data_IF_378535969555
#
_entry.id   IF_378535969555
#
_cell.length_a   1.000
_cell.length_b   1.000
_cell.length_c   1.000
_cell.angle_alpha   90.00
_cell.angle_beta   90.00
_cell.angle_gamma   90.00
#
_symmetry.space_group_name_H-M   'P 1'
#
loop_
_entity.id
_entity.type
_entity.pdbx_description
1 polymer ?
#
# COMPACT_ATOMS: atom_id res chain seq x y z
N UNK A 1 -29.13 -2.45 -25.17
CA UNK A 1 -29.02 -3.43 -23.75
C UNK A 1 -28.53 -4.85 -24.48
N UNK A 2 -28.36 -5.68 -26.00
CA UNK A 2 -28.07 -6.54 -26.18
C UNK A 2 -26.61 -6.97 -25.64
N UNK A 3 -25.58 -5.89 -26.54
CA UNK A 3 -24.32 -5.85 -25.91
C UNK A 3 -23.79 -5.68 -24.78
N UNK A 4 -24.78 -5.04 -23.69
CA UNK A 4 -24.59 -4.96 -21.85
C UNK A 4 -25.06 -6.51 -21.81
N UNK A 5 -25.83 -7.04 -21.95
CA UNK A 5 -26.34 -8.62 -21.64
C UNK A 5 -25.23 -9.60 -22.33
N UNK A 6 -24.59 -9.23 -23.04
CA UNK A 6 -23.58 -9.84 -23.38
C UNK A 6 -21.98 -9.52 -23.03
N UNK A 7 -21.99 -8.49 -22.53
CA UNK A 7 -20.43 -8.46 -22.04
C UNK A 7 -21.04 -8.72 -20.47
N UNK A 8 -21.91 -8.39 -19.73
CA UNK A 8 -21.94 -9.26 -18.63
C UNK A 8 -22.30 -10.97 -18.52
N UNK A 9 -22.80 -11.39 -19.96
CA UNK A 9 -22.15 -12.93 -19.73
C UNK A 9 -21.25 -13.43 -19.99
N UNK A 10 -20.59 -12.66 -20.94
CA UNK A 10 -19.37 -13.38 -21.00
C UNK A 10 -17.91 -12.78 -19.59
N UNK A 11 -18.61 -11.82 -18.87
CA UNK A 11 -17.81 -11.59 -17.55
C UNK A 11 -17.94 -12.79 -16.54
N UNK A 12 -19.47 -13.10 -16.48
CA UNK A 12 -19.73 -14.01 -15.57
C UNK A 12 -19.52 -15.66 -15.97
N UNK A 13 -19.20 -15.97 -17.59
CA UNK A 13 -18.43 -17.03 -17.51
C UNK A 13 -17.01 -17.38 -17.79
N UNK A 14 -16.28 -16.06 -17.44
CA UNK A 14 -15.00 -16.05 -17.49
C UNK A 14 -14.49 -16.02 -15.95
N UNK A 15 -15.34 -15.54 -15.52
CA UNK A 15 -15.15 -15.54 -13.27
C UNK A 15 -15.76 -16.67 -12.98
N UNK A 16 -16.40 -17.69 -13.14
CA UNK A 16 -17.29 -18.91 -13.12
C UNK A 16 -16.01 -19.82 -12.75
N UNK A 17 -15.54 -20.48 -13.68
CA UNK A 17 -14.41 -21.14 -13.57
C UNK A 17 -12.99 -20.82 -12.96
N UNK A 18 -12.73 -19.39 -12.48
CA UNK A 18 -11.67 -18.94 -12.01
C UNK A 18 -11.71 -18.84 -10.20
N UNK A 19 -10.56 -19.60 -10.07
CA UNK A 19 -10.57 -19.40 -8.34
C UNK A 19 -10.70 -18.03 -7.97
N UNK A 20 -10.86 -18.06 -6.65
CA UNK A 20 -11.33 -16.13 -5.85
C UNK A 20 -12.31 -15.88 -6.30
N UNK A 21 -12.18 -15.69 -8.17
CA UNK A 21 -13.70 -14.71 -8.47
C UNK A 21 -14.73 -15.57 -8.96
N UNK A 22 -15.18 -16.84 -8.64
CA UNK A 22 -15.76 -17.76 -8.89
C UNK A 22 -16.59 -18.23 -8.07
N UNK A 23 -16.58 -17.25 -6.38
CA UNK A 23 -17.62 -17.60 -5.34
C UNK A 23 -18.41 -16.01 -5.26
N UNK A 24 -19.00 -15.80 -5.03
CA UNK A 24 -19.63 -14.27 -4.68
C UNK A 24 -18.98 -13.71 -3.69
N UNK A 25 -18.31 -13.06 -3.68
CA UNK A 25 -17.80 -12.76 -2.24
C UNK A 25 -17.31 -11.37 -2.76
N UNK A 26 -16.73 -10.16 -2.34
CA UNK A 26 -16.13 -9.01 -2.32
C UNK A 26 -14.80 -9.04 -3.51
N UNK A 27 -14.66 -9.55 -4.40
CA UNK A 27 -13.65 -9.90 -4.87
C UNK A 27 -14.14 -9.91 -6.15
N UNK A 28 -15.34 -11.14 -6.34
CA UNK A 28 -16.12 -11.14 -7.21
C UNK A 28 -17.10 -9.82 -7.89
N UNK A 29 -17.56 -9.32 -6.49
CA UNK A 29 -18.18 -8.47 -6.53
C UNK A 29 -17.21 -6.92 -7.20
N UNK A 30 -16.66 -7.12 -6.97
CA UNK A 30 -15.19 -5.82 -7.19
C UNK A 30 -15.35 -5.57 -8.74
N UNK A 31 -14.54 -7.06 -9.13
CA UNK A 31 -14.39 -7.28 -10.68
C UNK A 31 -15.63 -6.82 -11.64
N UNK A 32 -16.78 -7.20 -11.35
CA UNK A 32 -18.16 -7.07 -11.34
C UNK A 32 -18.52 -5.08 -11.54
N UNK A 33 -18.67 -4.56 -10.10
CA UNK A 33 -18.29 -2.81 -10.64
C UNK A 33 -17.93 -2.39 -11.07
N UNK A 34 -16.37 -3.15 -11.54
CA UNK A 34 -15.33 -2.06 -12.32
C UNK A 34 -15.90 -2.40 -13.83
N UNK A 35 -16.10 -3.62 -14.31
CA UNK A 35 -16.42 -3.87 -15.20
C UNK A 35 -17.88 -2.98 -15.77
N UNK A 36 -19.46 -3.30 -14.79
CA UNK A 36 -20.19 -2.46 -15.02
C UNK A 36 -20.33 -1.13 -14.57
N UNK A 37 -19.19 -0.07 -13.95
CA UNK A 37 -19.25 1.31 -14.16
C UNK A 37 -18.95 1.47 -15.92
N UNK A 38 -17.93 0.86 -16.97
CA UNK A 38 -17.64 1.34 -18.15
C UNK A 38 -18.79 0.65 -18.76
N UNK A 39 -19.25 -0.49 -19.07
CA UNK A 39 -20.50 -0.95 -19.56
C UNK A 39 -21.49 -0.47 -19.35
N UNK A 40 -22.07 -0.12 -18.30
CA UNK A 40 -22.91 0.57 -17.94
C UNK A 40 -23.32 2.17 -18.41
N UNK A 41 -21.96 2.66 -17.71
CA UNK A 41 -22.01 4.16 -18.46
C UNK A 41 -22.25 4.29 -19.59
N UNK A 42 -21.37 3.79 -20.36
CA UNK A 42 -20.85 3.68 -22.03
C UNK A 42 -22.24 3.63 -22.30
N UNK A 43 -22.82 2.45 -21.83
CA UNK A 43 -24.44 2.20 -22.43
C UNK A 43 -25.51 3.29 -22.58
N UNK A 44 -25.34 4.16 -20.81
CA UNK A 44 -26.15 4.96 -20.68
C UNK A 44 -25.85 6.45 -21.37
N UNK A 45 -25.10 6.66 -21.69
CA UNK A 45 -24.32 7.69 -22.57
C UNK A 45 -25.01 7.81 -23.90
N UNK A 46 -25.15 6.42 -24.80
CA UNK A 46 -25.28 6.23 -25.92
C UNK A 46 -26.83 6.34 -25.53
N UNK A 47 -27.51 5.44 -24.78
CA UNK A 47 -28.81 5.50 -24.32
C UNK A 47 -29.63 7.34 -24.03
N UNK A 48 -28.88 8.42 -23.43
CA UNK A 48 -29.39 9.42 -23.56
C UNK A 48 -29.37 10.57 -24.68
N UNK A 49 -28.67 10.27 -25.90
CA UNK A 49 -28.14 10.59 -26.64
C UNK A 49 -28.83 10.11 -28.09
N UNK A 50 -29.67 9.23 -28.02
CA UNK A 50 -30.88 8.62 -29.25
C UNK A 50 -32.36 9.45 -28.54
N UNK A 51 -32.70 9.61 -27.64
CA UNK A 51 -34.17 9.95 -27.34
C UNK A 51 -33.60 10.81 -25.94
N UNK A 52 -34.56 11.55 -25.51
CA UNK A 52 -34.51 12.28 -24.03
C UNK A 52 -35.49 11.25 -23.01
N UNK A 53 -34.79 10.05 -23.14
CA UNK A 53 -35.37 9.16 -22.12
C UNK A 53 -35.15 9.04 -20.25
N UNK A 54 -36.23 8.93 -19.90
CA UNK A 54 -36.05 9.26 -18.47
C UNK A 54 -34.86 8.42 -17.91
N UNK A 55 -33.77 9.44 -16.54
CA UNK A 55 -32.81 8.63 -16.41
C UNK A 55 -33.35 7.31 -15.64
N UNK A 56 -34.45 7.08 -14.45
CA UNK A 56 -35.17 6.15 -14.12
C UNK A 56 -35.50 5.08 -15.28
N UNK A 57 -35.76 4.82 -16.04
CA UNK A 57 -35.89 4.05 -17.07
C UNK A 57 -34.38 3.17 -18.00
N UNK A 58 -33.57 4.10 -17.84
CA UNK A 58 -31.91 3.95 -18.25
C UNK A 58 -31.59 3.48 -17.12
N UNK A 59 -31.46 4.10 -15.71
CA UNK A 59 -31.15 3.01 -14.71
C UNK A 59 -31.67 1.58 -14.62
N UNK A 60 -32.89 1.63 -14.62
CA UNK A 60 -33.56 0.57 -14.56
C UNK A 60 -33.35 -0.80 -15.33
N UNK A 61 -33.06 -0.72 -16.48
CA UNK A 61 -32.53 -1.26 -17.26
C UNK A 61 -30.82 -1.85 -17.18
N UNK A 62 -30.32 -0.84 -16.59
CA UNK A 62 -28.47 -1.33 -16.66
C UNK A 62 -28.62 -1.68 -15.11
N UNK A 63 -29.37 -1.73 -13.91
CA UNK A 63 -29.61 -2.23 -12.56
C UNK A 63 -30.07 -3.58 -12.85
N UNK A 64 -31.37 -4.17 -13.97
CA UNK A 64 -32.05 -5.03 -14.44
C UNK A 64 -30.92 -6.12 -14.82
N UNK A 65 -29.83 -5.37 -15.68
CA UNK A 65 -28.65 -6.20 -16.34
C UNK A 65 -27.67 -6.49 -15.46
N UNK A 66 -27.33 -6.33 -14.23
CA UNK A 66 -26.97 -7.00 -12.90
C UNK A 66 -27.10 -8.22 -12.35
N UNK A 67 -28.67 -8.45 -12.84
CA UNK A 67 -29.12 -10.22 -12.68
C UNK A 67 -27.69 -11.02 -13.66
N UNK A 68 -27.94 -10.78 -14.68
CA UNK A 68 -26.89 -11.87 -15.16
C UNK A 68 -25.96 -12.44 -14.63
N UNK A 69 -24.51 -11.55 -14.08
CA UNK A 69 -23.72 -12.04 -13.65
C UNK A 69 -24.02 -12.51 -12.34
N UNK A 70 -24.94 -11.76 -11.51
CA UNK A 70 -25.49 -12.46 -10.23
C UNK A 70 -26.33 -13.98 -10.28
N UNK A 71 -26.66 -14.31 -11.32
CA UNK A 71 -27.18 -15.66 -11.68
C UNK A 71 -26.48 -16.72 -12.02
N UNK A 72 -25.41 -15.93 -12.97
CA UNK A 72 -24.51 -17.05 -13.03
C UNK A 72 -23.29 -16.99 -11.92
N UNK A 73 -23.07 -16.20 -10.86
CA UNK A 73 -22.28 -16.80 -9.55
C UNK A 73 -23.13 -17.32 -8.70
N UNK A 74 -24.27 -17.41 -8.66
CA UNK A 74 -24.93 -18.25 -8.02
C UNK A 74 -25.36 -19.14 -8.54
N UNK A 75 -25.68 -19.91 -10.00
CA UNK A 75 -25.05 -20.98 -10.03
C UNK A 75 -23.54 -21.53 -10.13
N UNK A 76 -22.85 -21.12 -9.99
CA UNK A 76 -21.08 -21.62 -9.58
C UNK A 76 -21.11 -21.65 -8.28
N UNK A 77 -22.20 -21.57 -7.38
CA UNK A 77 -21.79 -22.69 -6.14
C UNK A 77 -21.93 -24.06 -5.91
N UNK A 78 -22.50 -24.34 -7.45
CA UNK A 78 -23.06 -26.00 -7.40
C UNK A 78 -21.77 -26.64 -7.63
N UNK A 79 -20.65 -26.05 -7.38
CA UNK A 79 -19.28 -26.40 -8.11
C UNK A 79 -17.91 -25.69 -6.94
N UNK A 80 -18.54 -25.02 -6.71
CA UNK A 80 -17.76 -23.57 -6.05
C UNK A 80 -18.50 -22.94 -4.62
N UNK A 81 -18.64 -24.12 -3.84
CA UNK A 81 -19.54 -23.67 -2.67
C UNK A 81 -19.30 -22.51 -1.78
N UNK A 82 -20.07 -21.59 -0.96
CA UNK A 82 -19.75 -20.61 -0.45
C UNK A 82 -20.44 -20.67 0.79
N UNK A 83 -19.92 -20.22 1.84
CA UNK A 83 -20.30 -20.39 3.05
C UNK A 83 -20.67 -19.29 3.69
N UNK A 84 -20.86 -18.22 2.88
CA UNK A 84 -20.73 -16.67 3.14
C UNK A 84 -21.70 -15.72 2.14
N UNK A 85 -22.41 -16.82 1.82
CA UNK A 85 -23.40 -15.93 0.24
C UNK A 85 -24.25 -15.13 0.71
N UNK A 86 -24.56 -14.57 1.66
CA UNK A 86 -25.66 -13.79 1.98
C UNK A 86 -24.80 -12.20 2.45
N UNK A 87 -23.75 -12.58 2.71
CA UNK A 87 -22.89 -11.41 2.83
C UNK A 87 -22.29 -11.06 1.36
N UNK A 88 -22.22 -12.05 0.36
CA UNK A 88 -21.82 -11.82 -0.75
C UNK A 88 -22.85 -11.02 -1.77
N UNK A 89 -24.46 -11.33 -1.35
CA UNK A 89 -25.50 -10.56 -1.87
C UNK A 89 -25.12 -9.19 -1.48
N UNK A 90 -25.00 -8.86 -0.44
CA UNK A 90 -24.85 -7.22 0.12
C UNK A 90 -23.54 -6.93 -0.50
N UNK A 91 -22.60 -7.44 -0.34
CA UNK A 91 -21.35 -6.90 -1.54
C UNK A 91 -22.12 -6.31 -2.69
N UNK A 92 -22.47 -7.38 -3.45
CA UNK A 92 -22.81 -7.42 -4.70
C UNK A 92 -23.95 -6.11 -5.12
N UNK A 93 -24.30 -5.78 -4.12
CA UNK A 93 -25.61 -4.94 -4.05
C UNK A 93 -25.28 -3.55 -3.81
N UNK A 94 -24.25 -3.96 -3.01
CA UNK A 94 -23.41 -2.39 -2.77
C UNK A 94 -22.57 -2.28 -3.91
N UNK A 95 -21.40 -3.18 -4.33
CA UNK A 95 -20.86 -2.38 -5.47
C UNK A 95 -20.98 -2.63 -6.30
N UNK A 96 -21.16 -3.66 -7.25
CA UNK A 96 -22.16 -3.58 -8.96
C UNK A 96 -23.27 -2.49 -8.48
N UNK A 97 -24.34 -2.46 -7.83
CA UNK A 97 -25.65 -1.82 -7.99
C UNK A 97 -25.39 -0.68 -7.49
N UNK A 98 -24.47 0.03 -6.49
CA UNK A 98 -24.60 1.52 -6.56
C UNK A 98 -23.55 1.79 -7.46
N UNK A 99 -22.45 1.24 -8.03
CA UNK A 99 -21.79 1.08 -9.45
C UNK A 99 -22.33 1.77 -10.39
N UNK A 100 -23.43 0.93 -10.78
CA UNK A 100 -24.17 1.72 -11.96
C UNK A 100 -25.25 2.69 -11.50
N UNK A 101 -25.54 3.22 -10.77
CA UNK A 101 -26.27 4.12 -10.34
C UNK A 101 -25.21 5.16 -10.34
N UNK A 102 -24.11 5.48 -10.02
CA UNK A 102 -23.33 6.37 -9.83
C UNK A 102 -23.06 6.85 -11.60
N UNK A 103 -22.30 5.86 -12.83
CA UNK A 103 -21.89 5.38 -13.33
C UNK A 103 -23.75 5.94 -14.93
N UNK A 104 -24.37 5.84 -14.34
CA UNK A 104 -25.34 6.35 -15.21
C UNK A 104 -25.49 7.80 -15.11
N UNK A 105 -25.86 8.27 -13.55
CA UNK A 105 -26.07 9.24 -13.09
C UNK A 105 -24.86 10.36 -13.78
N UNK A 106 -23.25 10.34 -14.04
CA UNK A 106 -22.01 10.93 -14.65
C UNK A 106 -22.61 10.88 -16.13
N UNK A 107 -23.06 10.01 -16.72
CA UNK A 107 -23.38 10.19 -18.05
C UNK A 107 -24.43 11.22 -18.22
N UNK A 108 -25.68 10.75 -17.33
CA UNK A 108 -26.59 11.66 -17.88
C UNK A 108 -26.45 13.10 -17.61
N UNK A 109 -25.61 13.34 -16.75
CA UNK A 109 -24.90 14.85 -16.42
C UNK A 109 -24.18 15.30 -17.50
N UNK A 110 -22.55 14.27 -17.70
CA UNK A 110 -22.01 14.74 -18.91
C UNK A 110 -22.72 14.54 -20.21
N UNK A 111 -23.94 14.04 -20.41
CA UNK A 111 -24.69 14.07 -21.56
C UNK A 111 -25.12 15.33 -21.82
N UNK A 112 -25.77 16.55 -20.44
CA UNK A 112 -26.19 18.01 -20.10
C UNK A 112 -25.18 18.46 -20.72
N UNK A 113 -23.88 18.54 -20.85
CA UNK A 113 -22.86 19.57 -21.44
C UNK A 113 -22.24 19.89 -22.27
N UNK A 114 -23.03 18.93 -23.21
CA UNK A 114 -23.09 18.87 -24.92
C UNK A 114 -21.67 18.82 -25.52
N UNK A 115 -20.85 18.21 -24.88
CA UNK A 115 -19.19 18.01 -24.93
C UNK A 115 -19.30 17.04 -26.23
N UNK A 116 -18.13 17.03 -26.80
CA UNK A 116 -18.42 16.70 -28.42
C UNK A 116 -17.90 14.88 -28.45
N UNK A 117 -17.29 14.44 -26.87
CA UNK A 117 -16.82 13.35 -26.49
C UNK A 117 -17.34 13.07 -25.04
N UNK A 118 -18.47 12.31 -24.91
CA UNK A 118 -18.99 12.48 -23.94
C UNK A 118 -18.60 10.95 -23.02
N UNK A 119 -18.57 9.95 -23.84
CA UNK A 119 -18.19 8.53 -23.59
C UNK A 119 -16.52 8.92 -23.32
N UNK A 120 -15.64 9.64 -23.43
CA UNK A 120 -14.39 9.74 -22.97
C UNK A 120 -14.32 10.39 -21.72
N UNK A 121 -15.28 11.14 -21.01
CA UNK A 121 -15.40 12.07 -20.14
C UNK A 121 -16.04 10.87 -19.13
N UNK A 122 -17.10 10.05 -19.20
CA UNK A 122 -17.60 9.07 -18.33
C UNK A 122 -16.34 8.18 -18.06
N UNK A 123 -15.19 7.54 -18.93
CA UNK A 123 -14.58 6.44 -18.99
C UNK A 123 -13.23 7.29 -18.26
N UNK A 124 -13.03 8.76 -18.19
CA UNK A 124 -11.71 8.85 -17.24
C UNK A 124 -12.32 9.51 -15.73
N UNK A 125 -13.66 9.44 -15.47
CA UNK A 125 -13.91 9.09 -14.41
C UNK A 125 -13.72 8.16 -13.49
N UNK A 126 -13.37 6.78 -14.07
CA UNK A 126 -14.11 5.68 -13.95
C UNK A 126 -12.62 4.71 -13.41
N UNK A 127 -11.84 5.79 -13.22
CA UNK A 127 -10.04 5.36 -12.21
C UNK A 127 -10.33 5.45 -10.98
N UNK A 128 -10.57 4.41 -10.25
CA UNK A 128 -10.44 4.33 -8.73
C UNK A 128 -9.37 3.61 -8.38
N UNK A 129 -8.88 3.87 -6.72
CA UNK A 129 -7.96 2.79 -6.36
C UNK A 129 -8.67 1.03 -5.79
N UNK A 130 -7.33 -0.01 -6.33
CA UNK A 130 -7.75 -1.16 -6.16
C UNK A 130 -8.09 -1.34 -3.97
N UNK A 131 -8.77 -2.08 -3.93
CA UNK A 131 -8.79 -2.42 -2.21
C UNK A 131 -8.08 -3.42 -2.00
N UNK A 132 -7.47 -3.49 -0.42
CA UNK A 132 -6.98 -4.40 0.31
C UNK A 132 -7.84 -5.80 0.20
N UNK A 133 -7.01 -7.06 0.66
CA UNK A 133 -7.28 -8.07 0.63
C UNK A 133 -8.03 -8.47 1.29
N UNK A 134 -8.98 -7.94 2.55
CA UNK A 134 -10.39 -8.39 3.27
C UNK A 134 -11.15 -7.30 3.48
N UNK A 135 -11.78 -7.06 2.51
CA UNK A 135 -12.65 -6.15 2.62
C UNK A 135 -14.11 -6.80 3.58
N UNK A 136 -13.86 -6.33 5.40
CA UNK A 136 -14.88 -7.00 6.20
C UNK A 136 -15.99 -5.74 5.75
N UNK A 137 -17.33 -6.03 6.08
CA UNK A 137 -18.52 -5.61 6.10
C UNK A 137 -18.46 -4.36 7.19
N UNK A 138 -18.05 -3.22 6.83
CA UNK A 138 -17.76 -2.00 8.08
C UNK A 138 -18.66 -0.77 7.91
N UNK A 139 -19.52 -0.32 9.11
CA UNK A 139 -20.75 0.23 8.78
C UNK A 139 -19.52 1.63 8.24
N UNK A 140 -18.60 2.13 7.66
CA UNK A 140 -17.84 2.66 7.32
C UNK A 140 -17.92 2.20 5.92
N UNK A 141 -18.15 1.19 5.13
CA UNK A 141 -18.29 0.98 3.84
C UNK A 141 -19.91 1.32 3.36
N UNK A 142 -20.67 1.45 4.14
CA UNK A 142 -22.17 1.89 3.89
C UNK A 142 -22.50 3.26 4.25
N UNK A 143 -21.00 4.52 4.73
CA UNK A 143 -21.37 5.71 4.92
C UNK A 143 -20.69 6.28 3.54
N UNK A 144 -19.60 5.65 2.85
CA UNK A 144 -18.94 5.86 1.85
C UNK A 144 -20.01 5.54 0.65
N UNK A 145 -20.76 4.56 0.57
CA UNK A 145 -21.56 4.24 -0.37
C UNK A 145 -23.13 5.15 -0.14
N UNK A 146 -23.13 5.28 0.73
CA UNK A 146 -24.37 6.38 0.81
C UNK A 146 -23.96 7.97 0.02
N UNK A 147 -22.73 8.21 0.57
CA UNK A 147 -21.49 9.19 -0.02
C UNK A 147 -21.66 9.11 -1.58
N UNK A 148 -21.04 7.74 -2.10
CA UNK A 148 -21.45 8.04 -3.52
C UNK A 148 -22.80 7.86 -3.90
N UNK A 149 -23.77 7.74 -3.43
CA UNK A 149 -25.06 7.81 -3.81
C UNK A 149 -25.55 8.99 -3.80
N UNK A 150 -24.77 9.80 -2.70
CA UNK A 150 -24.84 11.41 -2.61
C UNK A 150 -24.91 11.98 -4.13
N UNK A 151 -23.19 11.92 -4.35
CA UNK A 151 -22.67 12.24 -5.34
C UNK A 151 -23.14 11.81 -6.94
N UNK A 152 -23.70 10.62 -6.38
CA UNK A 152 -24.99 10.33 -8.04
C UNK A 152 -26.05 10.91 -8.35
N UNK A 153 -26.95 11.58 -7.15
CA UNK A 153 -27.75 12.18 -6.54
C UNK A 153 -27.67 14.13 -7.37
N UNK A 154 -26.01 14.09 -7.18
CA UNK A 154 -25.70 15.61 -7.17
C UNK A 154 -25.45 15.91 -8.78
N UNK A 155 -25.13 14.57 -9.13
CA UNK A 155 -24.91 14.52 -11.02
C UNK A 155 -26.26 14.54 -11.61
N UNK A 156 -27.23 13.75 -11.19
CA UNK A 156 -28.40 13.55 -12.05
C UNK A 156 -29.12 15.79 -11.63
N UNK A 157 -28.83 16.22 -10.39
CA UNK A 157 -29.42 17.23 -10.26
C UNK A 157 -28.74 18.49 -10.86
N UNK A 158 -27.80 18.22 -11.49
CA UNK A 158 -26.64 18.94 -12.25
C UNK A 158 -27.03 18.55 -13.68
N UNK A 159 -27.17 17.40 -14.08
CA UNK A 159 -28.02 16.96 -15.42
C UNK A 159 -29.03 17.60 -15.60
N UNK A 160 -29.98 17.71 -14.90
CA UNK A 160 -31.69 18.10 -15.12
C UNK A 160 -31.30 19.61 -15.23
N UNK A 161 -30.11 20.79 -14.37
CA UNK A 161 -30.35 22.00 -14.52
C UNK A 161 -29.67 22.58 -15.41
N UNK A 162 -28.59 21.74 -16.21
CA UNK A 162 -27.50 22.06 -17.90
C UNK A 162 -29.11 21.49 -18.25
N UNK A 163 -30.16 21.20 -18.58
CA UNK A 163 -31.30 20.90 -19.78
C UNK A 163 -32.29 21.92 -19.23
N UNK A 164 -31.94 22.85 -18.39
CA UNK A 164 -33.46 23.60 -18.19
C UNK A 164 -34.57 23.28 -16.96
N UNK A 165 -33.99 22.07 -16.40
CA UNK A 165 -35.07 21.17 -16.13
C UNK A 165 -35.18 20.87 -14.64
N UNK A 166 -36.46 21.63 -13.77
CA UNK A 166 -36.55 21.57 -12.30
C UNK A 166 -36.02 22.55 -11.61
N UNK A 167 -36.38 22.95 -10.42
CA UNK A 167 -35.55 23.66 -9.19
C UNK A 167 -34.03 23.83 -9.41
N UNK A 168 -33.48 25.15 -8.93
CA UNK A 168 -31.87 25.23 -9.27
C UNK A 168 -31.87 24.85 -7.42
N UNK A 169 -32.07 24.77 -6.64
CA UNK A 169 -31.75 25.01 -5.05
C UNK A 169 -31.22 23.29 -4.77
N UNK A 170 -31.80 22.18 -4.94
CA UNK A 170 -31.42 21.15 -4.72
C UNK A 170 -30.08 20.52 -4.89
N UNK A 171 -29.39 20.86 -5.65
CA UNK A 171 -27.71 20.66 -5.93
C UNK A 171 -27.28 21.42 -4.88
N UNK A 172 -27.39 22.97 -4.55
CA UNK A 172 -26.40 22.93 -3.66
C UNK A 172 -26.67 22.65 -2.13
N UNK A 173 -27.82 21.94 -1.78
CA UNK A 173 -28.22 21.42 -0.46
C UNK A 173 -27.61 20.16 -0.82
N UNK A 174 -27.65 19.63 -2.10
CA UNK A 174 -26.46 17.88 -2.36
C UNK A 174 -25.40 18.83 -1.48
N UNK A 175 -24.95 19.25 -2.65
CA UNK A 175 -23.37 19.21 -2.23
C UNK A 175 -22.66 19.75 -0.97
N UNK A 176 -23.78 20.64 -0.01
CA UNK A 176 -23.96 20.97 1.32
C UNK A 176 -23.77 19.39 2.35
N UNK A 177 -24.68 18.47 1.61
CA UNK A 177 -24.73 17.43 2.29
C UNK A 177 -23.03 16.75 2.61
N UNK A 178 -22.94 16.82 1.10
CA UNK A 178 -21.80 16.11 0.50
C UNK A 178 -20.29 16.45 1.65
N UNK A 179 -20.70 17.80 1.36
CA UNK A 179 -19.52 18.65 2.03
C UNK A 179 -19.31 18.48 3.82
N UNK A 180 -20.57 18.05 4.06
CA UNK A 180 -20.93 17.74 5.88
C UNK A 180 -20.18 16.17 5.89
N UNK A 181 -20.49 14.87 5.17
CA UNK A 181 -20.17 13.83 5.10
C UNK A 181 -18.63 13.82 4.76
N UNK A 182 -18.17 14.57 4.27
CA UNK A 182 -16.45 14.48 4.21
C UNK A 182 -15.74 15.37 5.50
N UNK A 183 -16.61 16.61 6.26
CA UNK A 183 -16.23 16.82 7.66
C UNK A 183 -16.56 15.99 8.66
N UNK A 184 -17.34 15.02 8.58
CA UNK A 184 -17.31 14.05 9.03
C UNK A 184 -16.89 12.50 8.67
N UNK A 185 -15.86 12.96 7.97
CA UNK A 185 -15.80 11.09 7.19
C UNK A 185 -14.89 10.38 7.99
N UNK A 186 -14.03 11.29 9.10
CA UNK A 186 -13.31 10.06 10.24
C UNK A 186 -14.83 9.34 11.10
N UNK A 187 -15.06 9.72 11.70
CA UNK A 187 -15.81 9.34 12.92
C UNK A 187 -17.27 8.22 11.77
N UNK A 188 -17.28 8.70 10.57
CA UNK A 188 -18.23 7.79 9.89
C UNK A 188 -17.60 6.60 9.47
N UNK A 189 -16.14 6.36 9.49
CA UNK A 189 -15.42 5.02 9.04
C UNK A 189 -14.96 5.34 7.77
N UNK A 190 -15.08 6.69 6.87
CA UNK A 190 -14.68 6.96 5.49
C UNK A 190 -12.98 6.76 5.41
N UNK A 191 -12.33 7.65 6.09
CA UNK A 191 -11.10 7.62 6.14
C UNK A 191 -10.53 7.55 7.49
N UNK A 192 -9.45 7.48 7.99
CA UNK A 192 -8.84 7.34 9.44
C UNK A 192 -7.50 8.64 9.80
N UNK A 193 -7.65 9.89 9.52
CA UNK A 193 -6.45 10.71 9.26
C UNK A 193 -5.86 10.69 11.01
N UNK A 194 -4.41 11.23 10.93
CA UNK A 194 -3.53 11.19 11.91
C UNK A 194 -4.58 12.10 13.07
N UNK A 195 -5.17 13.40 13.15
CA UNK A 195 -5.95 13.95 13.79
C UNK A 195 -7.00 12.71 14.98
N UNK A 196 -7.84 11.96 14.12
CA UNK A 196 -8.55 10.77 14.59
C UNK A 196 -7.98 9.72 15.19
N UNK A 197 -6.85 9.21 15.00
CA UNK A 197 -5.83 8.62 15.46
C UNK A 197 -5.37 8.64 16.99
N UNK A 198 -4.86 9.99 16.57
CA UNK A 198 -4.72 10.70 18.20
C UNK A 198 -5.41 11.37 18.93
N UNK A 199 -7.01 11.37 18.49
CA UNK A 199 -8.22 11.41 19.67
C UNK A 199 -8.73 10.02 20.16
N UNK A 200 -8.19 9.25 19.33
CA UNK A 200 -8.49 7.82 19.66
C UNK A 200 -7.28 6.98 20.71
N UNK A 201 -6.06 7.05 20.52
CA UNK A 201 -5.45 7.34 21.16
C UNK A 201 -4.82 8.22 21.83
N UNK A 202 -5.10 8.20 22.98
CA UNK A 202 -5.33 9.58 23.98
C UNK A 202 -4.07 10.00 24.22
N UNK A 203 -2.90 8.70 24.75
CA UNK A 203 -1.74 8.43 25.55
C UNK A 203 -0.97 8.73 24.15
N UNK A 204 0.39 9.74 24.70
CA UNK A 204 1.26 10.26 24.37
C UNK A 204 2.88 10.39 24.38
N UNK A 205 3.72 9.87 23.97
CA UNK A 205 5.09 9.83 24.79
C UNK A 205 5.87 10.38 23.57
N UNK A 206 6.94 11.73 23.41
CA UNK A 206 7.71 11.63 22.76
C UNK A 206 9.07 11.01 22.98
N UNK A 207 10.02 11.04 22.03
CA UNK A 207 11.39 10.86 22.37
C UNK A 207 12.07 11.83 21.28
N UNK A 208 13.56 11.55 21.51
CA UNK A 208 14.20 12.54 20.46
C UNK A 208 13.87 12.17 18.51
N UNK A 209 13.61 11.01 18.42
CA UNK A 209 13.04 10.68 16.76
C UNK A 209 11.83 10.36 16.96
N UNK A 210 10.94 9.75 18.20
CA UNK A 210 9.52 9.26 17.44
C UNK A 210 8.29 9.90 18.54
N UNK A 211 7.29 10.13 17.92
CA UNK A 211 5.98 10.36 18.40
C UNK A 211 5.25 9.36 19.05
N UNK A 212 5.05 8.55 20.06
CA UNK A 212 4.53 7.68 20.24
C UNK A 212 2.53 7.61 20.43
N UNK A 213 1.94 7.48 20.29
CA UNK A 213 0.58 7.62 20.21
C UNK A 213 -0.23 5.92 20.71
N UNK A 214 -0.98 6.20 22.25
CA UNK A 214 -1.11 4.78 22.53
C UNK A 214 -2.64 4.94 23.25
N UNK A 215 -3.24 4.26 23.48
CA UNK A 215 -4.73 3.94 24.59
C UNK A 215 -3.53 4.16 26.28
N UNK A 216 -4.11 5.14 26.98
CA UNK A 216 -3.80 5.81 28.37
C UNK A 216 -4.17 4.79 29.27
N UNK A 217 -5.71 4.42 28.65
CA UNK A 217 -6.60 3.61 29.89
C UNK A 217 -5.98 2.28 29.82
N UNK A 218 -5.22 1.93 28.59
CA UNK A 218 -4.18 0.68 28.86
C UNK A 218 -2.70 0.09 28.95
N UNK A 219 -2.44 1.18 28.97
CA UNK A 219 -0.90 1.60 28.64
C UNK A 219 -0.34 2.42 29.97
N UNK A 220 0.43 2.29 30.36
CA UNK A 220 1.00 3.20 32.15
C UNK A 220 2.05 3.71 31.40
N UNK A 221 2.45 4.65 32.41
CA UNK A 221 3.33 5.26 31.89
C UNK A 221 4.72 4.50 32.05
N UNK A 222 5.16 3.43 32.70
CA UNK A 222 6.39 2.76 32.65
C UNK A 222 6.23 1.97 31.43
N UNK A 223 5.56 1.61 30.91
CA UNK A 223 5.49 0.60 29.90
C UNK A 223 5.26 1.67 28.43
N UNK A 224 4.99 2.32 28.53
CA UNK A 224 5.25 3.60 27.66
C UNK A 224 6.33 4.19 27.49
N UNK A 225 7.34 4.46 28.73
CA UNK A 225 8.77 4.63 28.83
C UNK A 225 9.64 3.31 28.04
N UNK A 226 9.15 1.79 28.39
CA UNK A 226 9.87 0.41 27.96
C UNK A 226 9.73 0.79 26.37
N UNK A 227 8.56 1.32 25.84
CA UNK A 227 7.96 1.04 24.58
C UNK A 227 8.95 2.02 23.77
N UNK A 228 8.91 3.55 24.20
CA UNK A 228 10.12 4.66 23.57
C UNK A 228 11.24 4.19 23.67
N UNK A 229 11.93 3.66 24.74
CA UNK A 229 13.37 2.68 24.92
C UNK A 229 13.68 1.90 23.69
N UNK A 230 12.35 0.83 23.61
CA UNK A 230 12.56 -0.37 22.61
C UNK A 230 12.16 0.54 21.31
N UNK A 231 11.61 1.62 20.52
CA UNK A 231 12.26 2.86 19.50
C UNK A 231 13.35 3.20 19.19
N UNK A 232 13.85 3.99 20.06
CA UNK A 232 15.14 4.46 19.98
C UNK A 232 15.98 3.48 19.77
N UNK A 233 16.26 2.50 20.62
CA UNK A 233 17.38 1.00 20.55
C UNK A 233 17.18 0.37 19.18
N UNK A 234 15.72 0.24 18.82
CA UNK A 234 15.78 -0.27 17.41
C UNK A 234 15.92 0.68 16.04
N UNK A 235 15.32 1.62 16.20
CA UNK A 235 15.98 2.30 15.41
C UNK A 235 17.39 2.75 15.28
N UNK A 236 18.47 3.23 16.41
CA UNK A 236 19.74 2.94 16.32
C UNK A 236 19.89 1.91 15.64
N UNK A 237 19.52 0.13 15.82
CA UNK A 237 20.25 -0.84 15.22
C UNK A 237 20.26 -0.95 13.82
N UNK A 238 18.99 -0.48 12.99
CA UNK A 238 18.41 -0.34 11.90
C UNK A 238 19.50 0.96 11.09
N UNK A 239 19.89 1.86 11.79
CA UNK A 239 20.92 3.18 11.06
C UNK A 239 22.37 2.66 11.45
N UNK A 240 22.86 2.10 12.15
CA UNK A 240 23.75 1.30 12.52
C UNK A 240 24.13 0.12 11.16
N UNK A 241 23.35 -0.64 11.36
CA UNK A 241 23.67 -1.37 10.05
C UNK A 241 23.28 -0.71 8.30
N UNK A 242 22.59 0.22 8.11
CA UNK A 242 22.95 1.05 7.35
C UNK A 242 24.08 1.96 6.92
N UNK A 243 25.10 1.94 8.03
CA UNK A 243 25.97 2.76 8.15
C UNK A 243 25.97 4.43 8.38
N UNK A 244 25.14 4.21 9.39
CA UNK A 244 24.88 6.08 9.68
C UNK A 244 23.93 6.81 8.78
N UNK A 245 23.44 6.79 8.43
CA UNK A 245 23.06 7.58 7.06
C UNK A 245 22.20 8.94 7.83
N UNK A 246 22.08 10.14 7.17
CA UNK A 246 22.04 10.98 7.21
C UNK A 246 20.36 10.98 6.92
N UNK A 247 19.45 11.15 8.16
CA UNK A 247 18.24 10.46 7.97
C UNK A 247 17.17 11.40 8.26
N UNK A 248 16.54 11.26 7.84
CA UNK A 248 15.08 12.40 7.26
C UNK A 248 14.64 13.23 9.01
N UNK A 249 14.87 14.34 8.72
CA UNK A 249 15.11 15.21 10.29
C UNK A 249 12.92 15.65 11.15
N UNK A 250 12.25 14.59 10.03
CA UNK A 250 10.84 14.32 10.43
C UNK A 250 10.92 13.28 11.57
N UNK A 251 10.15 13.55 12.83
CA UNK A 251 10.00 12.16 14.17
C UNK A 251 8.85 11.59 13.56
N UNK A 252 9.20 10.30 13.41
CA UNK A 252 8.41 8.99 13.32
C UNK A 252 7.03 9.06 14.34
N UNK A 253 6.09 9.14 13.44
CA UNK A 253 4.30 8.75 14.39
C UNK A 253 4.49 7.14 14.77
N UNK A 254 4.93 6.53 15.54
CA UNK A 254 4.21 5.17 16.00
C UNK A 254 3.29 5.31 16.86
N UNK A 255 2.04 4.35 16.11
CA UNK A 255 0.68 4.14 16.69
C UNK A 255 0.78 3.02 17.39
N UNK A 256 0.70 2.61 18.50
CA UNK A 256 0.67 1.83 19.16
C UNK A 256 -0.86 0.95 19.54
N UNK A 257 -1.27 -0.11 19.10
CA UNK A 257 -2.58 -0.10 19.21
C UNK A 257 -2.78 -1.22 20.46
N UNK A 258 -3.76 -1.31 21.15
CA UNK A 258 -3.65 -1.95 22.32
C UNK A 258 -4.73 -3.46 21.77
N UNK A 259 -4.98 -3.75 21.00
CA UNK A 259 -5.28 -5.18 19.96
C UNK A 259 -5.87 -5.00 18.57
N UNK A 260 -6.38 -6.00 18.41
CA UNK A 260 -6.63 -6.09 17.00
C UNK A 260 -8.09 -5.67 16.35
N UNK A 261 -9.06 -5.36 17.61
CA UNK A 261 -10.31 -4.98 17.34
C UNK A 261 -9.91 -3.62 17.41
N UNK A 262 -9.15 -2.98 18.10
CA UNK A 262 -9.11 -1.38 17.93
C UNK A 262 -8.34 -1.30 16.59
N UNK A 263 -7.32 -1.83 16.52
CA UNK A 263 -6.31 -1.32 15.08
C UNK A 263 -7.32 -1.98 13.67
N UNK A 264 -8.04 -2.97 13.72
CA UNK A 264 -8.99 -3.43 12.83
C UNK A 264 -9.90 -2.35 12.47
N UNK A 265 -10.68 -1.74 13.60
CA UNK A 265 -11.52 -0.68 13.66
C UNK A 265 -11.18 0.59 12.78
N UNK A 266 -9.94 0.88 13.49
CA UNK A 266 -9.06 2.59 13.07
C UNK A 266 -8.25 2.18 11.47
N UNK A 267 -7.85 1.33 11.59
CA UNK A 267 -7.13 1.37 10.06
C UNK A 267 -7.18 0.38 8.85
N UNK A 268 -8.41 -0.86 8.96
CA UNK A 268 -8.65 -1.63 8.29
C UNK A 268 -7.45 -2.65 8.44
N UNK A 269 -6.37 -2.33 9.12
CA UNK A 269 -5.53 -3.86 9.14
C UNK A 269 -5.62 -4.22 10.71
N UNK A 270 -6.26 -5.66 11.00
CA UNK A 270 -6.09 -6.18 12.42
C UNK A 270 -4.85 -6.53 12.86
N UNK A 271 -4.23 -7.64 12.08
CA UNK A 271 -3.15 -7.89 12.75
C UNK A 271 -1.99 -7.59 11.94
N UNK A 272 -2.29 -6.77 10.68
CA UNK A 272 -0.99 -6.61 10.11
C UNK A 272 -0.39 -5.28 10.40
N UNK A 273 1.14 -5.44 10.49
CA UNK A 273 1.54 -4.17 11.15
C UNK A 273 2.40 -3.71 9.31
N UNK A 274 2.34 -2.22 10.01
CA UNK A 274 1.90 -1.70 8.73
C UNK A 274 2.77 -0.25 8.57
N UNK A 275 3.68 0.48 7.85
CA UNK A 275 4.09 1.63 7.76
C UNK A 275 4.16 2.09 6.24
N UNK A 276 3.22 2.99 6.16
CA UNK A 276 2.79 3.54 4.68
C UNK A 276 3.69 4.50 4.22
N UNK A 277 4.29 4.13 3.49
CA UNK A 277 5.61 4.95 3.22
C UNK A 277 5.05 5.99 2.45
N UNK A 278 3.81 5.95 1.52
CA UNK A 278 3.76 7.34 0.54
C UNK A 278 3.25 8.16 1.32
N UNK A 279 2.88 8.24 2.72
CA UNK A 279 2.74 9.56 3.25
C UNK A 279 3.64 10.87 3.40
N UNK A 280 3.24 12.04 4.13
CA UNK A 280 3.76 12.81 3.56
C UNK A 280 5.50 12.51 5.17
N UNK A 281 4.66 12.32 6.15
CA UNK A 281 4.98 11.96 7.78
C UNK A 281 5.82 10.69 7.68
N UNK A 282 6.47 10.14 8.62
CA UNK A 282 7.07 9.22 8.57
C UNK A 282 5.62 8.30 9.49
N UNK A 283 5.14 7.39 9.31
CA UNK A 283 4.55 6.49 10.20
C UNK A 283 4.73 4.79 10.58
N UNK A 284 3.96 4.49 11.97
CA UNK A 284 4.09 2.86 11.61
C UNK A 284 2.81 2.83 12.77
N UNK A 285 1.90 1.38 12.22
CA UNK A 285 1.14 1.08 13.07
C UNK A 285 1.01 -0.36 13.05
N UNK A 286 1.47 -0.24 14.81
CA UNK A 286 1.99 -1.88 15.24
C UNK A 286 0.42 -2.15 16.39
N UNK A 287 0.83 -3.30 16.57
CA UNK A 287 -0.09 -4.28 17.84
C UNK A 287 0.74 -4.12 18.74
N UNK A 288 0.43 -3.32 20.09
CA UNK A 288 1.25 -3.71 21.28
C UNK A 288 2.57 -5.16 21.50
N UNK A 289 1.87 -6.26 21.37
CA UNK A 289 2.25 -7.26 21.84
C UNK A 289 3.22 -7.37 20.37
N UNK A 290 3.21 -7.10 19.83
CA UNK A 290 3.97 -7.14 17.85
C UNK A 290 5.23 -5.99 17.92
N UNK A 291 5.19 -5.39 19.15
CA UNK A 291 6.80 -4.29 18.72
C UNK A 291 7.42 -4.93 19.44
N UNK A 292 8.01 -5.73 19.81
CA UNK A 292 9.46 -6.73 19.98
C UNK A 292 9.44 -7.26 18.85
N UNK A 293 8.67 -7.87 17.94
CA UNK A 293 8.60 -8.62 17.06
C UNK A 293 8.73 -7.99 15.23
N UNK A 294 7.97 -6.98 15.69
CA UNK A 294 7.80 -6.10 13.97
C UNK A 294 8.10 -4.47 14.00
N UNK A 295 8.75 -4.20 15.22
CA UNK A 295 8.96 -2.96 15.08
C UNK A 295 10.52 -2.46 14.45
N UNK A 296 11.45 -3.39 14.10
CA UNK A 296 12.69 -3.74 13.32
C UNK A 296 12.19 -3.78 11.81
N UNK A 297 11.28 -4.72 11.50
CA UNK A 297 10.96 -4.61 10.34
C UNK A 297 10.14 -3.74 9.73
N UNK A 298 9.41 -3.06 10.54
CA UNK A 298 8.90 -1.54 9.94
C UNK A 298 10.19 -0.18 9.75
N UNK A 299 10.83 -0.08 10.84
CA UNK A 299 11.54 0.91 10.76
C UNK A 299 12.66 1.02 9.21
N UNK A 300 12.69 -0.17 9.55
CA UNK A 300 13.55 -0.69 7.74
C UNK A 300 12.67 -0.68 6.81
N UNK A 301 11.21 -0.63 6.76
CA UNK A 301 10.43 0.40 5.93
C UNK A 301 10.28 1.82 6.01
N UNK A 302 10.52 2.41 6.87
CA UNK A 302 10.55 3.97 7.03
C UNK A 302 12.26 4.29 6.39
N UNK A 303 13.14 3.68 6.89
CA UNK A 303 14.38 3.81 6.02
C UNK A 303 14.61 3.91 4.87
N UNK A 304 13.72 2.89 4.28
CA UNK A 304 13.40 2.59 2.70
C UNK A 304 12.89 4.09 2.08
N UNK A 305 12.34 5.14 2.57
CA UNK A 305 11.00 5.81 2.01
C UNK A 305 12.22 6.76 0.97
N UNK A 306 13.35 7.59 1.69
CA UNK A 306 13.93 8.40 0.82
C UNK A 306 15.01 8.03 -0.33
N UNK A 307 14.60 6.47 -0.84
CA UNK A 307 15.33 5.52 -1.82
C UNK A 307 13.81 5.26 -2.93
N UNK A 308 12.56 5.79 -2.50
CA UNK A 308 11.56 5.49 -3.19
C UNK A 308 11.34 6.10 -4.47
N UNK A 309 10.44 6.45 -5.48
CA UNK A 309 9.85 7.28 -6.60
C UNK A 309 9.64 8.20 -6.21
N UNK A 310 10.03 9.66 -6.59
CA UNK A 310 10.29 10.95 -6.49
C UNK A 310 8.62 11.14 -6.05
N UNK A 311 8.06 11.98 -5.20
CA UNK A 311 6.89 12.32 -4.70
C UNK A 311 6.11 11.13 -4.22
N UNK A 312 6.41 9.95 -4.56
CA UNK A 312 5.72 8.84 -3.79
C UNK A 312 6.08 7.82 -2.86
N UNK A 313 7.84 8.28 -2.61
CA UNK A 313 8.40 7.50 -1.74
C UNK A 313 8.15 6.03 -1.61
N UNK A 314 7.80 5.05 -1.95
CA UNK A 314 7.42 3.84 -2.65
C UNK A 314 8.38 3.49 -3.77
N UNK A 315 8.51 2.36 -3.81
CA UNK A 315 8.88 1.24 -4.65
C UNK A 315 8.31 0.11 -5.64
N UNK A 316 8.68 0.19 -6.94
CA UNK A 316 7.82 -0.74 -7.63
C UNK A 316 8.52 -2.05 -7.27
N UNK A 317 9.79 -2.41 -6.77
CA UNK A 317 10.24 -4.08 -6.39
C UNK A 317 10.12 -4.41 -5.15
N UNK A 318 8.44 -4.65 -4.77
CA UNK A 318 7.91 -5.00 -3.20
C UNK A 318 8.91 -5.97 -2.77
N UNK A 319 9.57 -7.13 -3.40
CA UNK A 319 10.41 -8.05 -3.21
C UNK A 319 11.77 -7.67 -2.86
N UNK A 320 12.13 -6.71 -3.55
CA UNK A 320 13.74 -5.83 -2.74
C UNK A 320 13.10 -5.03 -1.61
N UNK A 321 12.33 -4.28 -1.45
CA UNK A 321 12.05 -3.88 0.17
C UNK A 321 11.37 -4.31 1.19
N UNK A 322 10.80 -5.45 1.25
CA UNK A 322 10.60 -6.48 2.15
C UNK A 322 11.95 -7.66 2.12
N UNK A 323 12.71 -7.74 1.55
CA UNK A 323 14.13 -8.12 2.13
C UNK A 323 14.80 -7.39 2.33
N UNK A 324 14.77 -5.54 1.95
CA UNK A 324 15.68 -4.96 2.43
C UNK A 324 15.24 -5.11 4.39
N UNK A 325 13.54 -4.86 4.36
CA UNK A 325 13.22 -5.56 5.94
C UNK A 325 13.66 -6.08 6.74
N UNK A 326 13.60 -7.76 6.04
CA UNK A 326 13.84 -8.93 6.74
C UNK A 326 15.39 -8.85 6.87
N UNK A 327 16.26 -8.47 6.07
CA UNK A 327 17.45 -8.17 5.83
C UNK A 327 18.25 -7.38 7.11
N UNK A 328 17.47 -6.46 7.75
CA UNK A 328 18.01 -4.99 8.78
C UNK A 328 17.50 -5.70 10.45
N UNK A 329 16.30 -6.74 10.21
CA UNK A 329 15.59 -7.68 11.26
C UNK A 329 16.95 -7.82 12.53
N UNK A 330 16.79 -7.84 13.60
CA UNK A 330 17.88 -8.14 14.90
C UNK A 330 17.74 -9.90 14.01
N UNK A 331 18.79 -10.44 15.18
CA UNK A 331 18.43 -11.75 15.36
C UNK A 331 17.23 -12.00 16.21
N UNK A 332 16.85 -12.83 15.92
CA UNK A 332 15.73 -13.54 16.81
C UNK A 332 15.80 -15.06 17.11
N UNK A 333 14.85 -15.99 18.29
CA UNK A 333 15.09 -17.38 18.24
C UNK A 333 15.08 -18.49 16.94
N UNK A 334 14.54 -17.78 16.21
CA UNK A 334 14.42 -18.15 14.61
C UNK A 334 15.60 -18.45 14.06
N UNK A 335 15.60 -19.35 13.34
CA UNK A 335 16.36 -19.45 12.31
C UNK A 335 16.66 -18.40 10.64
N UNK A 336 17.62 -17.97 10.79
CA UNK A 336 17.60 -17.03 10.00
C UNK A 336 17.60 -17.14 8.49
N UNK A 337 17.10 -16.40 7.84
CA UNK A 337 16.62 -16.17 6.22
C UNK A 337 17.75 -16.94 5.53
N UNK A 338 19.31 -16.50 5.77
CA UNK A 338 19.84 -17.33 5.09
C UNK A 338 19.91 -18.70 5.74
N UNK A 339 20.04 -19.49 6.97
CA UNK A 339 19.35 -20.47 7.29
C UNK A 339 19.00 -21.59 6.61
N UNK A 340 17.58 -21.02 6.68
CA UNK A 340 16.38 -21.52 5.66
C UNK A 340 16.69 -21.91 4.44
N UNK A 341 16.84 -20.73 3.57
CA UNK A 341 17.40 -21.29 2.04
C UNK A 341 18.60 -21.88 2.08
N UNK A 342 19.22 -21.98 3.03
CA UNK A 342 20.36 -22.75 2.53
C UNK A 342 20.29 -24.43 3.21
N UNK A 343 19.36 -24.72 3.94
CA UNK A 343 18.50 -25.57 4.48
C UNK A 343 17.99 -26.00 3.37
N UNK A 344 16.97 -25.31 2.85
CA UNK A 344 16.11 -25.62 1.45
C UNK A 344 16.80 -26.01 0.38
N UNK A 345 18.25 -25.20 0.16
CA UNK A 345 18.90 -26.16 -0.93
C UNK A 345 19.31 -27.13 -0.67
N UNK A 346 19.87 -27.29 0.67
CA UNK A 346 20.63 -28.61 0.63
C UNK A 346 19.91 -29.74 1.26
N UNK A 347 18.16 -29.09 1.16
CA UNK A 347 17.06 -30.95 1.02
C UNK A 347 16.79 -31.02 -0.25
N UNK A 348 17.44 -29.66 -1.46
CA UNK A 348 16.56 -29.77 -2.65
C UNK A 348 17.70 -30.72 -3.56
N UNK A 349 16.79 -32.20 -4.06
CA UNK A 349 17.20 -33.45 -4.86
C UNK A 349 17.02 -33.22 -6.27
N UNK A 350 16.19 -32.13 -7.05
CA UNK A 350 15.64 -32.12 -7.57
C UNK A 350 16.62 -30.74 -9.25
N UNK A 351 16.97 -30.30 -8.88
CA UNK A 351 18.08 -29.42 -10.06
C UNK A 351 17.28 -27.78 -9.59
N UNK A 352 16.73 -27.82 -8.62
CA UNK A 352 16.13 -26.35 -8.75
C UNK A 352 17.02 -24.98 -8.31
N UNK A 353 18.64 -25.44 -8.05
CA UNK A 353 19.64 -24.60 -8.04
C UNK A 353 19.55 -22.92 -9.38
N UNK A 354 18.91 -23.95 -10.11
CA UNK A 354 19.59 -23.07 -11.74
C UNK A 354 17.87 -22.02 -11.73
N UNK A 355 16.94 -23.02 -10.90
CA UNK A 355 15.58 -22.74 -10.86
C UNK A 355 15.80 -21.05 -9.88
N UNK A 356 16.30 -20.92 -9.11
CA UNK A 356 16.57 -20.08 -7.54
C UNK A 356 16.88 -18.84 -7.91
N UNK A 357 17.81 -18.55 -8.79
CA UNK A 357 17.94 -17.61 -9.63
C UNK A 357 16.76 -16.52 -10.36
N UNK A 358 15.86 -17.55 -11.08
CA UNK A 358 15.18 -17.37 -11.71
C UNK A 358 13.89 -16.82 -10.83
N UNK A 359 13.92 -17.61 -9.63
CA UNK A 359 13.06 -17.23 -8.56
C UNK A 359 13.09 -16.16 -7.50
N UNK A 360 14.89 -16.06 -8.10
CA UNK A 360 14.66 -14.54 -7.19
C UNK A 360 14.04 -13.06 -7.96
N UNK A 361 14.85 -13.49 -9.38
CA UNK A 361 14.59 -12.62 -10.92
C UNK A 361 12.76 -12.18 -10.30
N UNK A 362 11.62 -13.55 -10.82
CA UNK A 362 10.61 -13.48 -10.52
C UNK A 362 9.97 -12.67 -9.13
N UNK A 363 10.56 -13.03 -8.06
CA UNK A 363 10.49 -12.13 -7.45
C UNK A 363 10.66 -10.79 -6.61
N UNK A 364 11.99 -9.92 -7.83
CA UNK A 364 11.83 -8.58 -7.71
C UNK A 364 11.15 -8.04 -9.07
N UNK A 365 10.19 -8.67 -9.23
CA UNK A 365 9.17 -7.74 -10.08
C UNK A 365 7.87 -8.00 -9.15
N UNK A 366 7.21 -6.94 -9.52
CA UNK A 366 5.83 -6.50 -8.85
C UNK A 366 5.17 -7.71 -8.52
N UNK A 367 4.49 -8.15 -9.34
CA UNK A 367 3.65 -9.76 -9.48
C UNK A 367 4.19 -10.98 -8.99
N UNK A 368 6.15 -11.19 -9.24
CA UNK A 368 6.60 -12.60 -9.04
C UNK A 368 6.09 -12.82 -7.30
N UNK A 369 6.51 -11.54 -6.73
CA UNK A 369 6.30 -11.72 -5.34
C UNK A 369 5.21 -11.68 -4.60
N UNK A 370 3.91 -11.13 -4.74
CA UNK A 370 2.68 -11.62 -4.37
C UNK A 370 2.37 -13.01 -4.64
N UNK A 371 2.43 -13.36 -5.67
CA UNK A 371 1.98 -14.64 -6.47
C UNK A 371 2.24 -15.93 -5.78
N UNK A 372 3.78 -15.67 -5.04
CA UNK A 372 4.52 -17.19 -4.58
C UNK A 372 3.98 -17.30 -3.55
N UNK A 373 4.97 -18.50 -2.96
CA UNK A 373 4.82 -18.81 -1.43
C UNK A 373 5.11 -17.54 -0.17
N UNK A 374 4.37 -16.84 0.25
CA UNK A 374 4.69 -15.74 1.27
C UNK A 374 5.70 -16.03 1.91
N UNK A 375 6.28 -17.31 2.88
CA UNK A 375 7.40 -17.10 3.95
C UNK A 375 8.43 -17.44 3.05
N UNK A 376 8.41 -17.77 2.16
CA UNK A 376 9.84 -18.46 0.78
C UNK A 376 10.07 -17.40 0.31
N UNK A 377 9.46 -16.40 -0.08
CA UNK A 377 9.43 -15.15 -0.86
C UNK A 377 10.29 -13.88 0.39
N UNK A 378 9.76 -13.87 1.43
CA UNK A 378 10.62 -13.37 2.40
C UNK A 378 11.86 -13.46 2.92
N UNK A 379 11.96 -14.71 3.13
CA UNK A 379 13.33 -15.66 3.12
C UNK A 379 14.21 -15.23 1.83
N UNK A 380 13.54 -15.98 0.96
CA UNK A 380 14.47 -15.80 -0.21
C UNK A 380 15.25 -14.22 -0.44
N UNK A 381 14.29 -13.13 -0.25
CA UNK A 381 14.69 -12.08 -0.69
C UNK A 381 15.36 -11.34 0.68
N UNK A 382 14.91 -11.73 1.43
CA UNK A 382 16.00 -11.50 2.85
C UNK A 382 17.24 -11.48 2.77
N UNK A 383 17.37 -13.02 2.68
CA UNK A 383 18.97 -13.54 2.24
C UNK A 383 19.95 -13.11 1.18
N UNK A 384 19.17 -12.63 0.07
CA UNK A 384 19.59 -12.11 -1.46
C UNK A 384 20.12 -11.04 -1.11
N UNK A 385 19.50 -9.38 -0.35
CA UNK A 385 19.62 -8.27 0.43
C UNK A 385 20.60 -8.57 1.12
N UNK A 386 20.74 -9.51 2.01
CA UNK A 386 21.86 -9.38 3.39
C UNK A 386 23.42 -9.93 2.71
N UNK A 387 23.25 -10.92 1.47
CA UNK A 387 24.20 -11.31 0.63
C UNK A 387 24.86 -10.34 -0.26
N UNK A 388 23.99 -9.29 -0.71
CA UNK A 388 24.44 -7.52 -1.55
C UNK A 388 24.63 -7.06 -0.66
N UNK A 389 24.70 -6.86 0.48
CA UNK A 389 25.20 -5.71 1.36
C UNK A 389 26.30 -6.48 2.00
N UNK A 390 26.64 -7.89 2.43
CA UNK A 390 27.87 -7.98 2.63
C UNK A 390 29.00 -8.06 1.77
N UNK A 391 28.80 -8.55 0.52
CA UNK A 391 29.48 -8.36 -1.09
C UNK A 391 30.32 -6.77 -0.40
N UNK A 392 29.03 -5.79 -0.77
CA UNK A 392 29.25 -4.29 -0.78
C UNK A 392 30.50 -4.04 0.40
N UNK A 393 30.27 -4.63 1.47
CA UNK A 393 31.53 -4.57 2.84
C UNK A 393 32.26 -5.03 2.77
N UNK A 394 32.66 -5.58 2.20
CA UNK A 394 33.84 -6.93 1.61
C UNK A 394 34.51 -6.04 0.52
N UNK A 395 34.10 -5.61 -0.62
CA UNK A 395 34.62 -4.63 -1.62
C UNK A 395 35.46 -3.65 -0.88
N UNK A 396 34.99 -3.01 -0.59
CA UNK A 396 35.08 -1.59 0.30
C UNK A 396 36.24 -1.88 1.08
N UNK A 397 36.45 -3.09 1.82
CA UNK A 397 37.60 -3.30 2.47
C UNK A 397 38.87 -3.87 2.28
N UNK A 398 38.96 -4.69 0.75
CA UNK A 398 39.37 -4.87 -0.70
C UNK A 398 40.27 -3.15 -1.26
N UNK A 399 39.15 -2.30 -1.29
CA UNK A 399 39.75 -1.09 -1.72
C UNK A 399 40.17 -0.31 -0.61
N UNK A 400 40.19 -0.38 0.69
CA UNK A 400 41.35 0.32 1.61
C UNK A 400 42.66 -0.35 1.75
N UNK A 401 42.15 -1.64 1.58
CA UNK A 401 43.97 -2.36 2.20
C UNK A 401 44.92 -2.27 0.79
N UNK A 402 44.36 -2.14 -0.55
CA UNK A 402 45.09 -1.91 -1.63
C UNK A 402 45.52 -0.19 -1.47
N UNK A 403 44.75 0.37 -1.09
CA UNK A 403 45.27 2.12 -1.34
C UNK A 403 46.48 2.15 0.57
N UNK A 404 46.27 0.98 1.38
CA UNK A 404 47.19 0.87 2.84
C UNK A 404 48.55 0.45 1.92
N UNK A 405 48.54 -0.60 0.81
CA UNK A 405 49.76 -1.01 -0.12
C UNK A 405 50.18 -0.22 -1.01
N UNK A 406 49.57 0.13 -1.47
CA UNK A 406 50.46 1.33 -2.51
C UNK A 406 51.01 2.33 -1.83
N UNK A 407 50.31 3.07 -0.27
CA UNK A 407 51.03 3.73 -0.02
C UNK A 407 52.52 3.05 0.88
N UNK A 408 52.42 1.98 0.92
CA UNK A 408 53.89 1.29 1.31
C UNK A 408 54.95 0.67 0.30
N UNK A 409 54.37 1.14 -0.92
CA UNK A 409 55.63 0.63 -1.95
C UNK A 409 56.31 2.18 -2.62
N UNK A 410 56.17 3.04 -2.06
CA UNK A 410 56.97 4.30 -2.46
C UNK A 410 57.96 4.73 -1.41
N UNK A 411 58.70 3.73 -1.27
CA UNK A 411 59.80 4.24 -0.58
C UNK A 411 61.16 4.24 -1.32
N UNK A 412 61.42 5.67 -1.95
CA UNK A 412 62.70 5.85 -2.95
C UNK A 412 63.93 5.83 -2.59
N UNK A 413 64.90 4.50 -3.14
CA UNK A 413 66.09 4.71 -3.36
C UNK A 413 66.71 5.60 -3.71
N UNK A 414 67.96 6.16 -2.80
CA UNK A 414 68.46 7.31 -2.46
C UNK A 414 69.99 6.44 -3.02
N UNK A 415 70.54 7.01 -4.23
CA UNK A 415 72.03 6.40 -4.78
C UNK A 415 72.74 7.33 -3.64
N UNK A 416 74.32 6.83 -3.53
CA UNK A 416 74.91 7.39 -3.66
C UNK A 416 75.82 8.48 -4.35
N UNK A 417 75.98 9.98 -3.99
CA UNK A 417 77.55 9.62 -4.01
C UNK A 417 78.45 10.37 -2.60
N UNK A 418 79.27 9.72 -2.89
CA UNK A 418 80.30 10.76 -2.45
C UNK A 418 81.01 11.71 -1.54
N UNK A 419 81.47 12.17 -0.41
CA UNK A 419 82.52 12.82 0.44
C UNK A 419 82.60 14.23 0.03
N UNK A 420 82.82 15.49 0.88
CA UNK A 420 83.99 15.83 1.40
C UNK A 420 83.09 16.57 2.57
N UNK A 421 84.04 16.40 3.73
CA UNK A 421 84.18 16.54 5.02
C UNK A 421 84.87 17.80 5.86
N UNK A 422 84.29 18.32 6.66
CA UNK A 422 84.97 19.45 7.87
C UNK A 422 83.60 20.80 7.71
N UNK A 423 83.45 21.11 8.80
CA UNK A 423 83.73 21.14 10.36
C UNK A 423 83.02 22.74 11.19
N UNK A 424 83.00 21.87 12.14
CA UNK A 424 81.94 22.94 13.21
C UNK A 424 80.82 23.68 13.02
N UNK A 425 80.11 24.51 13.78
CA UNK A 425 79.90 24.37 14.84
C UNK A 425 78.63 25.17 15.67
N UNK A 426 77.60 24.90 16.60
CA UNK A 426 77.32 26.35 17.31
C UNK A 426 76.13 27.14 16.17
N UNK A 427 74.76 27.12 16.44
CA UNK A 427 74.21 27.38 18.04
C UNK A 427 72.99 28.27 18.04
N UNK A 428 71.86 28.39 18.76
CA UNK A 428 70.88 29.32 19.09
C UNK A 428 70.10 29.99 18.34
N UNK A 429 68.78 29.37 18.45
CA UNK A 429 67.63 30.22 18.57
C UNK A 429 67.09 31.16 17.93
N UNK A 430 65.97 31.91 18.20
CA UNK A 430 65.12 32.30 17.29
C UNK A 430 64.59 33.68 17.69
N UNK A 431 63.51 34.87 17.47
CA UNK A 431 62.80 34.40 16.28
C UNK A 431 62.12 35.95 14.95
N UNK A 432 61.16 35.63 14.45
CA UNK A 432 60.66 36.72 13.54
C UNK A 432 59.32 36.21 13.29
#
# INVERSE_FOLDING_TARGET
MRRVFAAYLGLGLLMAPTPLLNVLQAEAAAVVALAAFFVGGVAAVRGFGSESRSVQRVLLRQEGALLVPLTILTVAQLWAPNCTFSQGLLFYALFPGVTVVFAVSVAYAVQGLGVSRPMLLVVATGLGPIYDDQLAVRPGLFAFRGLTLLWALLAVLVGRRLRGQGPRWPSPVCALAIGAVYVFSAPLGINTPGWYLRQQLDGHTQTERFDLYYDAGQLDAAAAADLARAHEARYDWVQRRLGDTDAEEERIQSYIYPNPDVKGRLTGARTTSVTPVWLSAPQIHLLRDRVSQSLGHELAHVASRPYGLSGLRASWAPGLVEGWAVALEPPSPSPSPDDLVRTAAAADTTTSLRAEARAVVSRLSPWGFWTGRGAVSYATMGSFVEYLRTMSLRGDSRGRLSSRRSARTTSPRRGVPFRTRSGRAAGATPPG
#
